data_IF_255713184121
#
_entry.id   IF_255713184121
#
_cell.length_a   1.000
_cell.length_b   1.000
_cell.length_c   1.000
_cell.angle_alpha   90.00
_cell.angle_beta   90.00
_cell.angle_gamma   90.00
#
_symmetry.space_group_name_H-M   'P 1'
#
loop_
_entity.id
_entity.type
_entity.pdbx_description
1 polymer ?
#
# COMPACT_ATOMS: atom_id res chain seq x y z
N UNK A 1 -3.98 9.67 4.90
CA UNK A 1 -2.88 10.45 4.73
C UNK A 1 -2.84 10.44 3.10
N UNK A 2 -2.26 10.93 2.14
CA UNK A 2 -2.40 11.33 0.99
C UNK A 2 -0.99 10.72 0.61
N UNK A 3 -0.31 11.42 1.20
CA UNK A 3 1.22 11.35 0.94
C UNK A 3 2.05 9.73 0.99
N UNK A 4 1.81 9.04 1.52
CA UNK A 4 2.12 7.65 1.67
C UNK A 4 1.21 6.63 1.22
N UNK A 5 0.26 6.88 1.09
CA UNK A 5 -0.88 6.34 0.30
C UNK A 5 -0.12 6.64 -1.16
N UNK A 6 -0.33 7.67 -1.80
CA UNK A 6 0.48 8.06 -2.88
C UNK A 6 1.73 7.24 -3.34
N UNK A 7 2.65 6.93 -2.33
CA UNK A 7 3.97 6.64 -2.68
C UNK A 7 3.89 4.80 -3.08
N UNK A 8 3.05 4.34 -2.12
CA UNK A 8 2.58 2.76 -1.68
C UNK A 8 2.00 2.70 -3.54
N UNK A 9 1.21 3.79 -3.89
CA UNK A 9 0.28 4.13 -5.10
C UNK A 9 1.45 3.31 -6.34
N UNK A 10 2.62 4.60 -6.30
CA UNK A 10 2.91 4.83 -7.62
C UNK A 10 4.32 3.25 -7.41
N UNK A 11 4.91 2.86 -6.22
CA UNK A 11 5.36 1.52 -6.09
C UNK A 11 4.58 0.21 -6.64
N UNK A 12 3.21 -0.19 -6.89
CA UNK A 12 2.78 -1.33 -6.81
C UNK A 12 2.73 -1.08 -8.34
N UNK A 13 2.01 0.22 -8.91
CA UNK A 13 2.02 0.50 -10.37
C UNK A 13 2.81 0.32 -11.36
N UNK A 14 4.23 1.07 -10.65
CA UNK A 14 5.32 0.75 -11.04
C UNK A 14 5.88 -0.67 -11.19
N UNK A 15 5.84 -1.10 -10.31
CA UNK A 15 5.72 -3.08 -10.35
C UNK A 15 4.94 -3.67 -11.25
N UNK A 16 3.62 -3.51 -11.82
CA UNK A 16 3.22 -4.05 -12.84
C UNK A 16 1.76 -4.26 -12.22
N UNK A 17 1.47 -3.67 -11.01
CA UNK A 17 -0.31 -3.85 -10.46
C UNK A 17 -1.28 -3.08 -11.25
N UNK A 18 -2.70 -3.77 -11.10
CA UNK A 18 -3.32 -2.74 -11.06
C UNK A 18 -3.91 -2.37 -9.71
N UNK A 19 -4.14 -0.59 -9.77
CA UNK A 19 -4.41 -0.24 -8.47
C UNK A 19 -5.81 0.51 -8.14
N UNK A 20 -6.19 0.31 -7.28
CA UNK A 20 -7.48 0.95 -6.59
C UNK A 20 -7.27 2.03 -5.45
N UNK A 21 -7.58 3.04 -4.57
CA UNK A 21 -7.12 3.49 -3.75
C UNK A 21 -8.61 4.41 -3.33
N UNK A 22 -8.35 4.57 -2.24
CA UNK A 22 -9.24 5.50 -1.13
C UNK A 22 -11.21 5.20 -1.46
N UNK A 23 -11.47 3.52 -1.59
CA UNK A 23 -12.46 3.21 -2.42
C UNK A 23 -13.27 2.89 -1.20
N UNK A 24 -14.55 3.75 -1.02
CA UNK A 24 -15.35 3.77 0.22
C UNK A 24 -16.56 2.73 -0.62
N UNK A 25 -16.75 1.82 0.79
CA UNK A 25 -17.05 0.33 0.74
C UNK A 25 -18.37 0.21 1.81
N UNK A 26 -19.42 -0.53 1.38
CA UNK A 26 -20.36 -0.47 2.32
C UNK A 26 -21.34 0.67 2.64
N UNK A 27 -21.88 0.96 1.71
CA UNK A 27 -22.96 2.08 1.84
C UNK A 27 -24.38 1.51 2.48
N UNK A 28 -24.13 2.74 3.45
CA UNK A 28 -25.34 2.67 4.76
C UNK A 28 -27.08 3.26 3.99
N UNK A 29 -27.85 2.36 4.84
CA UNK A 29 -29.39 2.89 4.49
C UNK A 29 -29.88 4.47 4.47
N UNK A 30 -28.82 5.05 6.27
CA UNK A 30 -29.17 6.54 6.26
C UNK A 30 -28.15 7.58 5.57
N UNK A 31 -27.28 6.98 4.57
CA UNK A 31 -25.98 7.90 3.83
C UNK A 31 -25.05 7.60 4.86
N UNK A 32 -23.74 7.80 4.10
CA UNK A 32 -22.62 7.29 4.91
C UNK A 32 -21.51 6.05 4.17
N UNK A 33 -21.15 5.47 4.37
CA UNK A 33 -20.12 4.29 4.30
C UNK A 33 -19.19 3.84 5.69
N UNK A 34 -19.64 2.28 5.43
CA UNK A 34 -19.00 1.13 6.59
C UNK A 34 -17.39 1.71 6.26
N UNK A 35 -16.92 1.70 5.63
CA UNK A 35 -15.41 2.11 5.69
C UNK A 35 -14.95 2.30 4.40
N UNK A 36 -13.54 2.99 4.27
CA UNK A 36 -12.73 3.47 3.35
C UNK A 36 -11.94 2.88 3.15
N UNK A 37 -11.04 1.98 1.89
CA UNK A 37 -10.29 1.13 1.65
C UNK A 37 -8.94 2.12 0.91
N UNK A 38 -7.86 1.95 1.66
CA UNK A 38 -6.82 3.45 1.38
C UNK A 38 -6.12 3.05 0.07
N UNK A 39 -5.28 1.40 -0.24
CA UNK A 39 -4.71 1.24 -1.19
C UNK A 39 -4.92 -0.52 -1.40
N UNK A 40 -5.40 -0.51 -2.45
CA UNK A 40 -5.63 -2.36 -2.79
C UNK A 40 -4.76 -2.34 -4.35
N UNK A 41 -3.79 -3.65 -4.73
CA UNK A 41 -3.15 -3.66 -5.46
C UNK A 41 -3.52 -5.31 -6.11
N UNK A 42 -3.48 -5.87 -7.42
CA UNK A 42 -3.47 -6.79 -7.87
C UNK A 42 -2.55 -7.07 -9.35
N UNK A 43 -1.57 -7.75 -9.18
CA UNK A 43 -0.94 -8.18 -10.09
C UNK A 43 -1.74 -9.14 -11.17
N UNK A 44 -1.48 -9.38 -12.22
CA UNK A 44 -2.18 -9.99 -13.16
C UNK A 44 -1.17 -11.04 -13.79
N UNK A 45 -0.35 -10.55 -13.20
CA UNK A 45 0.82 -11.97 -14.01
C UNK A 45 0.69 -13.18 -12.71
N UNK A 46 0.79 -13.01 -11.48
CA UNK A 46 0.81 -13.68 -10.39
C UNK A 46 -0.23 -13.90 -9.56
N UNK A 47 -1.15 -13.46 -9.98
CA UNK A 47 -2.64 -13.44 -8.99
C UNK A 47 -2.61 -12.80 -7.19
N UNK A 48 -1.47 -11.95 -7.27
CA UNK A 48 -1.24 -11.76 -6.03
C UNK A 48 -2.14 -10.31 -5.91
N UNK A 49 -2.92 -10.10 -5.02
CA UNK A 49 -4.03 -9.08 -4.61
C UNK A 49 -3.45 -8.91 -2.74
N UNK A 50 -3.24 -7.90 -2.50
CA UNK A 50 -2.86 -7.05 -1.80
C UNK A 50 -3.73 -6.05 -1.21
N UNK A 51 -4.02 -5.71 -0.04
CA UNK A 51 -4.97 -4.74 0.37
C UNK A 51 -3.87 -4.03 2.12
N UNK A 52 -3.23 -3.15 0.92
CA UNK A 52 -2.33 -2.18 2.41
C UNK A 52 -3.60 -0.54 2.73
N UNK A 53 -3.35 -0.58 4.28
CA UNK A 53 -3.48 0.39 5.19
C UNK A 53 -2.31 1.10 5.84
N UNK A 54 -2.01 2.32 5.53
CA UNK A 54 -0.97 2.96 6.04
C UNK A 54 -1.70 4.22 7.56
N UNK A 55 -0.88 3.73 8.55
CA UNK A 55 -1.57 4.76 9.77
C UNK A 55 -0.26 5.14 10.43
N UNK A 56 0.14 6.41 10.62
CA UNK A 56 0.73 7.08 11.35
C UNK A 56 0.03 7.15 13.03
N UNK A 57 -1.26 7.17 13.69
CA UNK A 57 -1.47 6.86 14.46
C UNK A 57 -0.58 7.11 15.98
N UNK A 58 -0.63 7.49 16.85
CA UNK A 58 0.39 6.86 17.77
C UNK A 58 -1.23 5.78 19.24
N UNK A 59 -1.87 5.96 18.87
CA UNK A 59 -2.92 4.80 19.19
C UNK A 59 -2.58 3.45 20.24
N UNK A 60 -2.93 2.84 21.30
CA UNK A 60 -2.39 1.79 21.55
C UNK A 60 -2.70 0.51 20.97
N UNK A 61 -2.31 -0.56 21.17
CA UNK A 61 -1.79 -1.51 19.92
C UNK A 61 -3.11 -2.21 20.26
N UNK A 62 -4.00 -2.10 21.44
CA UNK A 62 -5.36 -2.58 21.67
C UNK A 62 -6.39 -1.82 20.99
N UNK A 63 -6.46 -0.54 20.31
CA UNK A 63 -6.91 0.42 19.73
C UNK A 63 -6.72 0.16 18.09
N UNK A 64 -5.49 -0.38 17.97
CA UNK A 64 -5.11 -0.62 16.39
C UNK A 64 -5.43 -1.87 16.04
N UNK A 65 -5.63 -2.65 17.12
CA UNK A 65 -6.23 -3.94 16.84
C UNK A 65 -7.84 -3.81 16.67
N UNK A 66 -8.62 -3.38 17.29
CA UNK A 66 -9.74 -2.84 17.19
C UNK A 66 -10.10 -2.10 15.71
N UNK A 67 -9.24 -1.39 14.99
CA UNK A 67 -9.37 -0.24 13.95
C UNK A 67 -8.70 -0.89 13.02
N UNK A 68 -7.90 -1.86 12.89
CA UNK A 68 -7.29 -2.56 11.75
C UNK A 68 -8.53 -4.42 11.41
N UNK A 69 -8.57 -4.58 12.26
CA UNK A 69 -9.95 -5.65 12.54
C UNK A 69 -10.92 -5.20 11.34
N UNK A 70 -11.57 -3.90 11.81
CA UNK A 70 -12.59 -3.23 11.02
C UNK A 70 -12.26 -3.34 9.59
N UNK A 71 -11.22 -2.36 9.34
CA UNK A 71 -10.63 -1.99 8.04
C UNK A 71 -10.14 -3.47 7.28
N UNK A 72 -9.44 -4.63 7.85
CA UNK A 72 -9.12 -5.59 6.78
C UNK A 72 -10.99 -6.53 6.59
N UNK A 73 -11.14 -6.69 7.65
CA UNK A 73 -13.22 -7.36 7.92
C UNK A 73 -13.54 -6.85 6.34
N UNK A 74 -13.66 -4.99 6.04
CA UNK A 74 -14.29 -4.90 5.44
C UNK A 74 -13.67 -5.17 3.65
N UNK A 75 -12.34 -4.93 3.76
CA UNK A 75 -11.65 -5.00 2.62
C UNK A 75 -11.73 -6.68 1.86
N UNK A 76 -12.03 -7.53 2.88
CA UNK A 76 -12.50 -8.94 2.70
C UNK A 76 -13.61 -9.19 2.38
N UNK A 77 -14.37 -8.60 2.82
CA UNK A 77 -16.00 -8.09 2.45
C UNK A 77 -16.67 -7.64 1.24
N UNK A 78 -15.36 -6.47 0.40
CA UNK A 78 -15.87 -5.42 -0.43
C UNK A 78 -15.16 -5.80 -1.74
N UNK A 79 -13.91 -6.39 -1.31
CA UNK A 79 -12.85 -6.35 -2.61
C UNK A 79 -13.64 -7.03 -3.94
N UNK A 80 -14.10 -8.27 -3.94
CA UNK A 80 -14.57 -9.15 -5.17
C UNK A 80 -15.66 -8.47 -5.13
N UNK A 81 -16.84 -7.91 -4.13
CA UNK A 81 -18.00 -7.18 -4.78
C UNK A 81 -18.28 -6.35 -4.94
N UNK A 82 -17.28 -4.97 -4.98
CA UNK A 82 -17.21 -3.85 -4.88
C UNK A 82 -16.01 -3.07 -6.08
N UNK A 83 -14.53 -4.12 -5.95
CA UNK A 83 -13.31 -3.19 -5.95
C UNK A 83 -13.41 -3.86 -7.49
N UNK A 84 -12.90 -5.44 -7.41
CA UNK A 84 -12.29 -5.98 -8.51
C UNK A 84 -12.96 -7.15 -8.86
N UNK A 85 -14.25 -6.89 -9.08
CA UNK A 85 -15.98 -7.61 -9.32
C UNK A 85 -15.75 -8.86 -10.52
N UNK A 86 -14.66 -8.60 -11.39
CA UNK A 86 -13.81 -9.90 -12.22
C UNK A 86 -12.79 -11.04 -11.57
N UNK A 87 -12.52 -10.71 -10.86
CA UNK A 87 -11.27 -11.50 -9.53
C UNK A 87 -12.51 -12.58 -8.90
N UNK A 88 -11.74 -14.18 -8.89
CA UNK A 88 -12.48 -15.44 -8.51
C UNK A 88 -12.68 -14.58 -6.27
N UNK A 89 -13.79 -14.95 -5.97
CA UNK A 89 -14.26 -14.61 -4.35
C UNK A 89 -13.48 -15.29 -3.46
N UNK A 90 -12.56 -16.81 -3.89
CA UNK A 90 -11.90 -17.52 -3.18
C UNK A 90 -10.42 -16.95 -3.30
N UNK A 91 -9.93 -16.08 -3.89
CA UNK A 91 -8.95 -15.49 -3.94
C UNK A 91 -8.22 -15.33 -2.43
N UNK A 92 -6.88 -15.78 -1.83
CA UNK A 92 -6.48 -14.89 -0.54
C UNK A 92 -6.27 -13.09 -1.20
N UNK A 93 -6.26 -12.58 0.30
CA UNK A 93 -6.12 -11.23 0.13
C UNK A 93 -4.97 -11.26 1.25
N UNK A 94 -4.01 -10.86 0.81
CA UNK A 94 -2.57 -9.82 1.26
C UNK A 94 -3.21 -9.01 2.60
N UNK A 95 -2.62 -9.04 3.67
CA UNK A 95 -3.15 -7.63 4.35
C UNK A 95 -1.83 -7.04 4.95
N UNK A 96 -1.74 -5.93 5.05
CA UNK A 96 -0.57 -5.73 5.03
C UNK A 96 -1.05 -3.97 5.91
N UNK A 97 -1.02 -4.30 7.51
CA UNK A 97 -0.58 -2.79 8.43
C UNK A 97 0.85 -1.33 8.14
N UNK A 98 0.74 -0.47 7.52
CA UNK A 98 2.09 0.22 7.21
C UNK A 98 2.21 1.20 8.06
N UNK A 99 3.02 1.21 9.70
CA UNK A 99 3.13 1.67 10.84
C UNK A 99 3.69 2.90 10.94
N UNK A 100 3.82 3.22 12.03
CA UNK A 100 5.19 4.20 12.15
C UNK A 100 6.18 3.66 12.72
N UNK A 101 6.26 2.20 13.16
CA UNK A 101 7.43 1.14 13.84
C UNK A 101 6.33 -0.06 13.63
N UNK A 102 7.57 -1.35 13.90
CA UNK A 102 7.55 -2.65 13.62
C UNK A 102 8.28 -3.33 15.08
N UNK A 103 7.30 -3.06 15.84
CA UNK A 103 7.98 -3.47 16.92
C UNK A 103 8.47 -5.12 17.16
N UNK A 104 9.58 -5.60 17.76
CA UNK A 104 10.39 -6.54 18.14
C UNK A 104 9.74 -7.62 18.61
N UNK A 105 8.89 -8.85 17.85
CA UNK A 105 7.83 -9.84 18.57
C UNK A 105 6.71 -9.74 17.83
N UNK A 106 6.49 -8.79 17.45
CA UNK A 106 5.02 -8.84 16.74
C UNK A 106 5.18 -8.05 15.66
N UNK A 107 4.70 -9.10 14.80
CA UNK A 107 4.81 -9.12 13.00
C UNK A 107 2.89 -9.25 12.44
N UNK A 108 1.86 -9.28 13.10
CA UNK A 108 0.38 -9.22 13.03
C UNK A 108 0.11 -8.41 13.76
N UNK A 109 -0.97 -7.29 12.72
CA UNK A 109 -2.10 -6.64 13.29
C UNK A 109 -3.49 -7.18 13.15
N UNK A 110 -4.18 -7.90 13.98
CA UNK A 110 -5.46 -8.18 13.22
C UNK A 110 -5.43 -9.09 12.42
N UNK A 111 -4.51 -10.32 12.37
CA UNK A 111 -4.34 -10.98 11.09
C UNK A 111 -3.68 -10.87 9.59
N UNK A 112 -3.48 -9.55 9.56
CA UNK A 112 -2.42 -8.65 8.49
C UNK A 112 -1.04 -8.50 9.21
N UNK A 113 -0.16 -8.93 8.28
CA UNK A 113 1.33 -7.89 8.58
C UNK A 113 1.38 -7.28 8.82
N UNK A 114 2.48 -6.44 9.63
CA UNK A 114 3.22 -5.37 10.13
C UNK A 114 4.20 -5.15 9.16
N UNK A 115 4.65 -4.01 8.71
CA UNK A 115 5.63 -3.07 8.13
C UNK A 115 5.86 -2.12 8.69
N UNK A 116 6.92 -1.48 8.97
CA UNK A 116 6.84 -0.18 9.54
C UNK A 116 7.17 1.09 8.48
N UNK A 117 6.49 2.14 8.31
CA UNK A 117 7.00 3.25 7.28
C UNK A 117 8.45 3.07 7.07
N UNK A 118 9.35 3.13 7.74
CA UNK A 118 11.03 3.07 7.73
C UNK A 118 11.26 1.37 6.79
N UNK A 119 10.84 0.41 7.16
CA UNK A 119 11.25 -0.60 6.06
C UNK A 119 10.17 -0.48 5.11
N UNK A 120 8.92 -0.10 4.77
CA UNK A 120 8.91 0.28 3.43
C UNK A 120 9.58 1.32 2.39
N UNK A 121 9.64 2.20 2.73
CA UNK A 121 10.67 3.19 2.60
C UNK A 121 12.07 2.72 2.19
N UNK A 122 12.75 1.65 3.14
CA UNK A 122 13.82 1.09 2.80
C UNK A 122 13.65 -0.08 1.41
N UNK A 123 12.63 -0.84 1.41
CA UNK A 123 12.30 -1.38 0.08
C UNK A 123 12.37 -0.69 -1.15
N UNK A 124 11.14 0.57 -1.01
CA UNK A 124 11.68 1.07 -2.14
C UNK A 124 12.40 1.62 -2.80
N UNK A 125 13.16 2.49 -1.65
CA UNK A 125 14.54 2.77 -1.86
C UNK A 125 15.59 2.06 -2.94
N UNK A 126 15.36 1.20 -2.31
CA UNK A 126 16.46 -0.28 -2.90
C UNK A 126 16.20 -0.35 -3.94
N UNK A 127 14.75 -0.55 -4.60
CA UNK A 127 14.15 -0.83 -6.12
C UNK A 127 14.39 0.11 -6.63
N UNK A 128 14.44 1.42 -6.13
CA UNK A 128 14.43 2.78 -7.09
C UNK A 128 16.47 3.13 -7.09
N UNK A 129 17.34 2.60 -6.42
CA UNK A 129 18.44 2.77 -6.77
C UNK A 129 19.26 1.89 -7.92
N UNK A 130 18.31 0.35 -7.27
CA UNK A 130 18.74 -0.63 -8.33
C UNK A 130 18.57 0.24 -10.07
N UNK A 131 17.44 1.30 -10.44
CA UNK A 131 17.51 1.58 -11.96
C UNK A 131 18.74 2.13 -11.87
N UNK A 132 19.43 2.89 -11.28
CA UNK A 132 20.66 3.88 -11.39
C UNK A 132 20.20 5.15 -11.56
N UNK A 133 21.02 5.89 -12.61
CA UNK A 133 21.14 7.30 -12.73
C UNK A 133 19.72 7.70 -13.74
N UNK A 134 18.97 8.46 -13.62
CA UNK A 134 18.24 9.08 -14.57
C UNK A 134 18.23 9.02 -15.92
N UNK A 135 19.38 9.82 -16.21
CA UNK A 135 19.88 10.18 -17.07
C UNK A 135 19.70 8.44 -18.41
N UNK A 136 19.81 7.59 -17.50
CA UNK A 136 20.00 6.12 -18.52
C UNK A 136 18.89 5.38 -18.83
N UNK A 137 18.09 5.46 -17.24
CA UNK A 137 17.32 4.74 -16.66
C UNK A 137 16.18 5.44 -16.09
N UNK A 138 15.76 6.20 -16.33
CA UNK A 138 14.63 6.99 -16.16
C UNK A 138 13.15 6.23 -15.66
N UNK A 139 12.97 6.49 -14.28
CA UNK A 139 12.10 6.25 -13.86
C UNK A 139 10.62 6.88 -14.72
N UNK A 140 9.41 6.49 -15.06
CA UNK A 140 8.81 7.31 -16.16
C UNK A 140 8.07 8.31 -15.07
N UNK A 141 7.82 9.61 -15.76
CA UNK A 141 7.26 10.39 -14.77
C UNK A 141 5.87 10.65 -14.49
N UNK A 142 4.99 10.02 -14.89
CA UNK A 142 3.70 9.25 -14.63
C UNK A 142 3.86 8.49 -12.83
N UNK A 143 5.35 8.15 -12.45
CA UNK A 143 6.03 8.30 -10.85
C UNK A 143 6.61 9.39 -10.45
N UNK A 144 5.63 10.81 -10.02
CA UNK A 144 6.52 11.64 -9.66
C UNK A 144 7.36 11.48 -8.36
N UNK A 145 6.75 10.68 -7.51
CA UNK A 145 7.60 10.34 -6.27
C UNK A 145 8.94 9.14 -6.11
N UNK A 146 8.27 8.42 -6.79
CA UNK A 146 9.58 7.61 -7.38
C UNK A 146 10.64 8.55 -8.09
N UNK A 147 10.26 9.07 -9.25
CA UNK A 147 11.11 9.57 -9.59
C UNK A 147 12.22 10.43 -8.68
N UNK A 148 11.43 11.22 -8.62
CA UNK A 148 12.30 12.04 -6.97
C UNK A 148 12.87 11.31 -6.18
N UNK A 149 12.38 10.27 -5.96
CA UNK A 149 13.41 9.24 -5.14
C UNK A 149 14.70 9.38 -5.54
N UNK A 150 14.60 8.85 -6.96
CA UNK A 150 15.18 8.25 -8.00
C UNK A 150 16.42 9.75 -8.18
N UNK A 151 16.04 10.75 -8.45
CA UNK A 151 16.92 11.92 -8.63
C UNK A 151 17.51 12.09 -7.18
N UNK A 152 17.04 11.94 -6.17
CA UNK A 152 17.87 12.41 -5.05
C UNK A 152 18.67 10.90 -4.52
N UNK A 153 18.40 9.74 -4.71
CA UNK A 153 19.52 9.22 -4.47
C UNK A 153 20.40 8.35 -5.72
N UNK A 154 20.23 8.56 -6.37
CA UNK A 154 20.83 8.22 -8.30
C UNK A 154 21.49 9.53 -8.86
N UNK A 155 20.90 10.51 -8.70
CA UNK A 155 21.14 11.72 -9.29
C UNK A 155 20.86 11.81 -10.81
N UNK A 156 20.82 12.71 -11.66
CA UNK A 156 20.48 13.06 -13.26
C UNK A 156 21.83 12.62 -13.91
N UNK A 157 23.01 12.97 -13.64
CA UNK A 157 24.40 12.14 -14.20
C UNK A 157 25.04 11.78 -13.14
N UNK A 158 25.17 12.25 -11.72
CA UNK A 158 25.67 11.51 -10.69
C UNK A 158 25.32 11.76 -9.33
N UNK A 159 25.32 11.35 -8.31
CA UNK A 159 24.27 11.66 -6.78
C UNK A 159 25.98 12.66 -6.62
N UNK A 160 25.60 14.08 -5.95
CA UNK A 160 26.25 14.44 -5.11
C UNK A 160 26.97 14.66 -3.77
#
# INVERSE_FOLDING_TARGET
MSHLENLIAEYYDWKGYLIKRNIKVGRLSRGGWEMELDVIAFDPHTGHLIHIEPSVDAHSWATREERFTKKFNAARKYIFSKVFTWLDSSMEVEQVAVLISHPKGRDELAGGKIISIDELMAEIRQKVIGCGIVAKNAIPEQYPLLRTLQLSHNGYYKTL
#
